data_IF_962493917389
#
_entry.id   IF_962493917389
#
_cell.length_a   1.000
_cell.length_b   1.000
_cell.length_c   1.000
_cell.angle_alpha   90.00
_cell.angle_beta   90.00
_cell.angle_gamma   90.00
#
_symmetry.space_group_name_H-M   'P 1'
#
loop_
_entity.id
_entity.type
_entity.pdbx_description
1 polymer ?
#
# COMPACT_ATOMS: atom_id res chain seq x y z
N UNK A 1 49.19 43.71 24.83
CA UNK A 1 47.69 43.53 25.14
C UNK A 1 47.05 42.82 23.93
N UNK A 2 47.62 41.95 23.46
CA UNK A 2 47.18 41.22 22.20
C UNK A 2 46.25 39.71 22.17
N UNK A 3 46.74 39.09 23.19
CA UNK A 3 47.29 37.70 23.07
C UNK A 3 45.15 37.09 23.36
N UNK A 4 44.55 38.47 24.61
CA UNK A 4 43.10 38.41 25.30
C UNK A 4 42.21 37.90 24.03
N UNK A 5 42.49 38.62 23.26
CA UNK A 5 41.16 38.77 22.38
C UNK A 5 41.15 37.46 21.08
N UNK A 6 42.50 37.03 20.77
CA UNK A 6 42.69 35.71 20.07
C UNK A 6 41.72 34.93 20.70
N UNK A 7 41.71 34.36 21.89
CA UNK A 7 41.27 33.72 22.73
C UNK A 7 39.32 33.99 22.73
N UNK A 8 39.25 35.07 23.03
CA UNK A 8 37.72 35.42 23.28
C UNK A 8 37.17 35.38 21.69
N UNK A 9 38.10 35.58 20.18
CA UNK A 9 37.64 35.35 18.77
C UNK A 9 37.43 33.32 18.63
N UNK A 10 38.45 33.08 19.55
CA UNK A 10 38.03 31.64 19.24
C UNK A 10 37.02 30.86 19.68
N UNK A 11 36.83 31.29 20.44
CA UNK A 11 35.60 30.95 21.71
C UNK A 11 34.04 31.32 21.12
N UNK A 12 34.20 32.30 20.52
CA UNK A 12 33.23 33.16 19.81
C UNK A 12 33.09 31.96 18.69
N UNK A 13 33.84 31.58 17.89
CA UNK A 13 33.82 31.03 16.49
C UNK A 13 34.00 29.57 16.94
N UNK A 14 34.15 29.30 17.54
CA UNK A 14 33.43 27.40 18.69
C UNK A 14 32.05 27.35 18.83
N UNK A 15 31.62 28.77 19.84
CA UNK A 15 30.16 28.79 19.67
C UNK A 15 29.49 29.33 18.41
N UNK A 16 29.44 30.19 18.08
CA UNK A 16 28.89 29.97 16.13
C UNK A 16 29.37 28.52 15.87
N UNK A 17 29.76 27.64 15.85
CA UNK A 17 30.37 26.19 15.20
C UNK A 17 29.68 25.40 15.88
N UNK A 18 29.11 25.50 17.25
CA UNK A 18 28.09 24.78 18.12
C UNK A 18 26.83 24.85 17.48
N UNK A 19 26.20 26.29 17.25
CA UNK A 19 24.79 26.44 17.23
C UNK A 19 25.11 25.92 15.38
N UNK A 20 25.73 25.72 14.67
CA UNK A 20 25.81 25.89 13.12
C UNK A 20 25.29 24.10 12.90
N UNK A 21 26.45 23.89 14.21
CA UNK A 21 26.32 22.10 13.77
C UNK A 21 25.17 21.28 14.54
N UNK A 22 24.59 22.10 15.82
CA UNK A 22 23.22 21.69 16.27
C UNK A 22 21.55 21.66 15.34
N UNK A 23 21.96 22.80 14.28
CA UNK A 23 21.02 22.80 13.46
C UNK A 23 21.07 21.82 11.82
N UNK A 24 21.89 21.16 11.77
CA UNK A 24 21.92 19.79 11.27
C UNK A 24 21.73 18.25 11.63
N UNK A 25 21.11 18.12 12.84
CA UNK A 25 20.23 17.44 13.11
C UNK A 25 19.09 17.15 12.88
N UNK A 26 18.75 17.27 11.47
CA UNK A 26 17.87 17.17 11.02
C UNK A 26 16.99 15.56 11.46
N UNK A 27 16.39 15.89 12.71
CA UNK A 27 15.61 14.07 12.94
C UNK A 27 14.73 14.13 12.21
N UNK A 28 14.51 13.19 11.75
CA UNK A 28 13.62 13.00 10.73
C UNK A 28 11.96 13.26 11.48
N UNK A 29 11.08 14.06 11.36
CA UNK A 29 10.01 14.04 12.14
C UNK A 29 9.05 12.71 12.26
N UNK A 30 8.53 11.69 12.59
CA UNK A 30 8.46 10.98 12.53
C UNK A 30 6.90 10.80 12.06
N UNK A 31 6.72 9.94 10.87
CA UNK A 31 5.27 10.68 10.74
C UNK A 31 4.83 8.65 10.30
N UNK A 32 3.77 8.85 11.39
CA UNK A 32 2.62 7.46 11.82
C UNK A 32 2.60 6.93 10.29
N UNK A 33 2.14 7.60 9.15
CA UNK A 33 1.61 6.93 7.74
C UNK A 33 2.64 6.31 7.24
N UNK A 34 4.39 6.37 7.49
CA UNK A 34 5.38 5.35 7.33
C UNK A 34 5.00 3.70 7.94
N UNK A 35 3.85 4.09 9.29
CA UNK A 35 4.24 2.91 10.26
C UNK A 35 2.74 2.13 10.02
N UNK A 36 2.05 2.52 8.95
CA UNK A 36 0.62 1.49 8.77
C UNK A 36 1.01 0.39 7.89
N UNK A 37 2.23 -0.42 7.88
CA UNK A 37 2.13 -1.57 7.03
C UNK A 37 1.81 -1.35 5.57
N UNK A 38 0.76 -2.78 5.24
CA UNK A 38 -0.29 -2.78 4.15
C UNK A 38 -1.09 -1.80 3.50
N UNK A 39 -1.61 -0.81 4.53
CA UNK A 39 -2.15 0.04 4.46
C UNK A 39 -1.55 1.49 4.68
N UNK A 40 -0.39 2.00 4.28
CA UNK A 40 0.06 2.57 4.17
C UNK A 40 -0.09 3.07 2.67
N UNK A 41 -0.46 4.34 2.58
CA UNK A 41 -1.04 5.27 1.02
C UNK A 41 0.42 5.06 0.19
N UNK A 42 0.36 4.45 -1.03
CA UNK A 42 1.58 4.34 -1.55
C UNK A 42 2.10 5.92 -2.16
N UNK A 43 1.45 7.20 -1.87
CA UNK A 43 1.93 8.47 -2.36
C UNK A 43 2.93 8.59 -1.37
N UNK A 44 2.65 8.20 0.43
CA UNK A 44 3.37 8.39 1.05
C UNK A 44 4.85 7.57 1.21
N UNK A 45 4.93 6.50 0.72
CA UNK A 45 5.91 5.38 0.67
C UNK A 45 6.92 5.66 -0.35
N UNK A 46 6.05 6.22 -1.74
CA UNK A 46 6.88 6.45 -3.05
C UNK A 46 8.37 6.67 -3.27
N UNK A 47 8.25 7.49 -2.09
CA UNK A 47 9.67 8.74 -1.83
C UNK A 47 10.39 8.18 -0.86
N UNK A 48 10.09 7.75 0.23
CA UNK A 48 10.68 6.67 1.20
C UNK A 48 11.47 5.33 0.37
N UNK A 49 12.47 5.73 -0.40
CA UNK A 49 13.30 4.73 -0.75
C UNK A 49 14.49 4.80 0.81
N UNK A 50 14.16 2.97 1.04
CA UNK A 50 15.45 3.09 2.14
C UNK A 50 16.57 3.08 1.14
N UNK A 51 17.39 4.39 1.59
CA UNK A 51 18.91 4.30 1.39
C UNK A 51 20.03 3.12 0.66
N UNK A 52 19.36 1.62 0.31
CA UNK A 52 19.72 0.86 0.03
C UNK A 52 18.62 0.36 -1.33
N UNK A 53 18.23 1.34 -1.88
CA UNK A 53 17.24 1.14 -3.59
C UNK A 53 17.28 2.60 -4.26
N UNK A 54 18.41 2.49 -4.81
CA UNK A 54 18.68 3.27 -6.41
C UNK A 54 17.83 3.17 -7.25
N UNK A 55 16.74 4.30 -7.66
CA UNK A 55 15.88 3.99 -8.40
C UNK A 55 16.90 3.51 -10.41
N UNK A 56 16.91 1.93 -10.58
CA UNK A 56 17.59 2.31 -11.61
C UNK A 56 17.06 2.80 -13.15
N UNK A 57 17.27 4.15 -13.16
CA UNK A 57 17.22 4.86 -14.86
C UNK A 57 17.69 3.70 -15.74
N UNK A 58 17.17 4.25 -16.61
CA UNK A 58 17.57 2.98 -18.22
C UNK A 58 18.93 3.54 -18.52
N UNK A 59 20.23 2.50 -17.84
CA UNK A 59 21.46 2.72 -18.35
C UNK A 59 21.61 3.73 -19.94
N UNK A 60 22.76 4.21 -19.60
CA UNK A 60 22.87 5.37 -21.34
C UNK A 60 23.24 4.20 -22.17
N UNK A 61 22.86 4.33 -23.47
CA UNK A 61 22.86 3.38 -25.06
C UNK A 61 22.15 2.85 -24.71
N UNK A 62 21.25 2.27 -23.70
CA UNK A 62 20.02 1.38 -23.65
C UNK A 62 18.78 1.70 -23.95
N UNK A 63 17.61 1.00 -24.61
CA UNK A 63 16.37 1.21 -24.96
C UNK A 63 15.88 0.38 -24.22
N UNK A 64 14.65 0.47 -23.27
CA UNK A 64 14.01 -0.84 -23.32
C UNK A 64 13.06 -1.14 -24.09
N UNK A 65 12.92 -2.43 -24.00
CA UNK A 65 11.89 -3.18 -25.56
C UNK A 65 10.51 -4.07 -24.56
N UNK A 66 10.65 -3.93 -23.06
CA UNK A 66 9.57 -4.84 -22.96
C UNK A 66 9.21 -4.21 -21.42
N UNK A 67 8.21 -4.23 -20.97
CA UNK A 67 7.85 -3.74 -19.72
C UNK A 67 6.64 -4.63 -18.98
N UNK A 68 6.75 -5.93 -18.45
CA UNK A 68 6.54 -6.30 -17.44
C UNK A 68 6.00 -5.71 -16.13
N UNK A 69 4.83 -5.44 -15.45
CA UNK A 69 4.23 -4.79 -14.93
C UNK A 69 3.70 -5.71 -13.63
N UNK A 70 3.85 -5.92 -12.56
CA UNK A 70 2.71 -5.99 -11.59
C UNK A 70 2.40 -5.53 -10.21
N UNK A 71 1.47 -4.86 -10.14
CA UNK A 71 0.53 -3.91 -9.01
C UNK A 71 -0.33 -4.51 -8.45
N UNK A 72 -0.49 -3.76 -6.98
CA UNK A 72 -1.84 -4.06 -6.09
C UNK A 72 -2.60 -3.27 -6.86
N UNK A 73 -3.40 -3.17 -6.06
CA UNK A 73 -4.96 -2.37 -6.31
C UNK A 73 -4.51 -1.12 -4.98
N UNK A 74 -4.81 -0.19 -5.92
CA UNK A 74 -4.86 1.10 -4.96
C UNK A 74 -5.65 1.16 -3.51
N UNK A 75 -5.86 2.52 -3.03
CA UNK A 75 -6.18 2.28 -1.90
C UNK A 75 -7.88 2.95 -1.81
N UNK A 76 -7.98 1.99 -0.64
CA UNK A 76 -9.47 1.32 -0.75
C UNK A 76 -10.37 1.38 0.49
N UNK A 77 -11.61 1.46 0.26
CA UNK A 77 -12.65 1.24 1.79
C UNK A 77 -11.89 0.32 2.69
N UNK A 78 -12.18 0.20 4.29
CA UNK A 78 -12.29 -1.32 4.97
C UNK A 78 -13.64 -1.89 4.76
N UNK A 79 -12.88 -3.56 4.52
CA UNK A 79 -13.79 -4.38 4.48
C UNK A 79 -15.28 -4.29 4.90
N UNK A 80 -16.18 -4.77 5.05
CA UNK A 80 -17.51 -5.09 5.92
C UNK A 80 -17.35 -5.28 7.40
N UNK A 81 -16.01 -6.40 7.54
CA UNK A 81 -15.70 -6.75 8.59
C UNK A 81 -15.12 -6.15 9.52
N UNK A 82 -14.04 -5.20 9.32
CA UNK A 82 -13.34 -4.12 9.17
C UNK A 82 -14.07 -3.08 9.73
N UNK A 83 -15.11 -2.44 8.74
CA UNK A 83 -16.36 -1.08 9.61
C UNK A 83 -17.10 -1.61 10.69
N UNK A 84 -17.42 -3.27 11.02
CA UNK A 84 -17.99 -3.90 11.82
C UNK A 84 -16.80 -3.99 13.21
N UNK A 85 -15.88 -4.30 12.85
CA UNK A 85 -14.97 -3.96 13.67
C UNK A 85 -14.26 -2.91 14.51
N UNK A 86 -14.57 -1.63 13.74
CA UNK A 86 -14.69 -0.41 14.35
C UNK A 86 -15.99 0.48 14.78
N UNK A 87 -17.22 -0.26 14.28
CA UNK A 87 -18.36 0.19 15.06
C UNK A 87 -18.29 -0.17 16.42
N UNK A 88 -17.84 -1.80 16.72
CA UNK A 88 -17.60 -2.25 18.11
C UNK A 88 -16.80 -1.77 19.26
N UNK A 89 -15.50 -1.44 18.20
CA UNK A 89 -14.57 -0.08 18.96
C UNK A 89 -15.29 0.97 19.59
N UNK A 90 -16.23 1.98 18.45
CA UNK A 90 -16.63 2.91 19.09
C UNK A 90 -17.57 2.47 20.34
N UNK A 91 -18.41 1.46 20.64
CA UNK A 91 -19.34 0.70 21.18
C UNK A 91 -18.66 0.59 22.82
N UNK A 92 -17.28 0.40 22.38
CA UNK A 92 -16.53 -0.26 23.30
C UNK A 92 -15.86 1.07 24.42
N UNK A 93 -15.48 2.08 23.22
CA UNK A 93 -14.97 3.17 23.56
C UNK A 93 -15.85 4.13 24.50
N UNK A 94 -16.80 4.01 24.03
CA UNK A 94 -17.98 4.46 24.99
C UNK A 94 -18.36 4.10 26.22
N UNK A 95 -18.42 2.63 26.63
CA UNK A 95 -18.61 2.42 27.57
C UNK A 95 -17.15 2.58 28.50
N UNK A 96 -16.36 2.29 28.05
CA UNK A 96 -14.88 2.98 28.52
C UNK A 96 -14.72 4.22 29.23
N UNK A 97 -15.27 5.02 28.59
CA UNK A 97 -15.73 6.74 29.14
C UNK A 97 -16.54 6.75 29.88
N UNK A 98 -17.47 5.99 29.99
CA UNK A 98 -18.33 6.26 30.95
C UNK A 98 -18.53 5.42 32.16
N UNK A 99 -17.63 4.56 32.18
CA UNK A 99 -16.91 3.69 33.69
C UNK A 99 -16.34 4.70 34.18
N UNK A 100 -15.23 5.12 33.15
CA UNK A 100 -14.37 6.07 33.62
C UNK A 100 -15.10 7.17 34.89
N UNK A 101 -16.07 8.12 34.02
CA UNK A 101 -17.05 9.19 34.81
C UNK A 101 -17.75 8.81 36.22
N UNK A 102 -18.03 7.57 35.74
CA UNK A 102 -18.72 6.95 37.26
C UNK A 102 -17.28 6.42 38.17
N UNK A 103 -16.28 6.08 38.01
CA UNK A 103 -15.96 6.00 38.71
C UNK A 103 -14.86 7.25 39.32
N UNK A 104 -14.82 8.33 38.72
CA UNK A 104 -14.66 9.82 39.18
C UNK A 104 -13.36 10.17 38.31
N UNK A 105 -12.78 9.30 37.37
CA UNK A 105 -11.44 9.58 37.26
C UNK A 105 -11.93 11.13 36.34
N UNK A 106 -10.82 11.90 36.76
CA UNK A 106 -10.32 13.09 36.33
C UNK A 106 -10.90 13.24 34.45
N UNK A 107 -11.62 13.49 34.51
CA UNK A 107 -12.47 13.74 32.99
C UNK A 107 -11.04 14.21 32.07
N UNK A 108 -10.26 15.25 32.72
CA UNK A 108 -9.10 15.85 31.75
C UNK A 108 -7.94 14.98 31.68
N UNK A 109 -7.72 13.65 32.07
CA UNK A 109 -7.25 12.25 31.74
C UNK A 109 -7.53 11.68 30.86
N UNK A 110 -9.13 12.10 30.37
CA UNK A 110 -9.32 10.98 29.20
C UNK A 110 -9.15 12.18 27.94
N UNK A 111 -8.15 11.55 26.70
CA UNK A 111 -8.22 12.28 25.72
C UNK A 111 -9.30 12.71 24.84
N UNK A 112 -9.36 14.13 24.67
CA UNK A 112 -10.92 14.50 24.16
C UNK A 112 -11.31 13.87 22.87
N UNK A 113 -10.53 13.51 22.08
CA UNK A 113 -10.94 12.78 20.67
C UNK A 113 -10.97 11.42 20.81
N UNK A 114 -11.56 10.81 22.00
CA UNK A 114 -12.31 9.55 22.71
C UNK A 114 -13.66 9.65 23.02
N UNK A 115 -13.89 11.05 22.96
CA UNK A 115 -15.05 11.42 23.79
C UNK A 115 -16.24 11.73 22.47
N UNK A 116 -17.28 10.88 22.80
CA UNK A 116 -18.04 11.19 21.54
C UNK A 116 -17.38 10.45 20.02
N UNK A 117 -16.16 10.12 20.26
CA UNK A 117 -15.51 9.00 19.03
C UNK A 117 -16.77 8.13 18.00
N UNK A 118 -17.08 8.28 17.52
CA UNK A 118 -18.24 7.36 16.09
C UNK A 118 -17.34 6.76 15.19
N UNK A 119 -17.20 5.64 14.18
CA UNK A 119 -16.67 5.23 13.56
C UNK A 119 -16.91 6.17 11.83
N UNK A 120 -15.75 6.53 11.78
CA UNK A 120 -16.35 7.18 9.89
C UNK A 120 -16.60 6.70 9.14
N UNK A 121 -17.13 5.00 9.20
CA UNK A 121 -17.74 3.89 8.34
C UNK A 121 -18.91 3.89 9.14
N UNK A 122 -19.45 4.50 9.92
CA UNK A 122 -21.21 3.78 10.83
C UNK A 122 -22.08 4.36 10.13
N UNK A 123 -22.81 3.44 9.66
CA UNK A 123 -24.16 3.27 8.57
C UNK A 123 -23.45 3.34 7.01
N UNK A 124 -22.51 2.87 6.63
CA UNK A 124 -22.23 2.44 5.05
C UNK A 124 -22.22 1.23 5.15
N UNK A 125 -22.98 0.94 4.21
CA UNK A 125 -23.58 -0.48 3.93
C UNK A 125 -22.43 -1.03 3.03
N UNK A 126 -21.54 -0.51 2.03
CA UNK A 126 -20.95 -1.39 1.09
C UNK A 126 -19.32 -0.96 1.47
N UNK A 127 -18.34 -1.83 1.01
CA UNK A 127 -16.81 -1.82 2.38
C UNK A 127 -16.09 -2.74 1.11
N UNK A 128 -14.76 -2.67 1.11
CA UNK A 128 -13.62 -3.19 0.26
C UNK A 128 -13.84 -2.35 -1.19
N UNK A 129 -14.25 -1.44 -1.25
CA UNK A 129 -14.08 -0.81 -3.05
C UNK A 129 -12.92 0.11 -2.97
N UNK A 130 -12.74 0.00 -3.97
CA UNK A 130 -11.64 1.17 -4.40
C UNK A 130 -12.35 2.64 -4.17
N UNK A 131 -11.44 3.52 -3.66
CA UNK A 131 -11.98 4.84 -3.13
C UNK A 131 -11.00 5.70 -4.64
N UNK A 132 -11.71 7.01 -4.33
CA UNK A 132 -11.32 7.76 -5.19
C UNK A 132 -9.59 7.84 -5.20
N UNK A 133 -9.24 7.99 -4.19
CA UNK A 133 -7.61 8.36 -3.70
C UNK A 133 -7.17 7.05 -4.24
N UNK A 134 -7.50 5.63 -4.20
CA UNK A 134 -6.93 4.87 -4.92
C UNK A 134 -6.80 4.86 -6.86
N UNK A 135 -8.02 5.49 -6.81
CA UNK A 135 -8.20 5.76 -8.42
C UNK A 135 -7.02 6.72 -9.18
N UNK A 136 -7.05 7.72 -7.97
CA UNK A 136 -5.75 8.65 -8.24
C UNK A 136 -4.24 8.17 -8.26
N UNK A 137 -4.04 7.28 -7.32
CA UNK A 137 -3.12 6.57 -7.18
C UNK A 137 -2.33 5.82 -8.42
N UNK A 138 -3.84 5.19 -8.75
CA UNK A 138 -3.20 4.17 -9.72
C UNK A 138 -3.34 5.37 -11.46
N UNK A 139 -3.97 5.74 -11.39
CA UNK A 139 -3.95 7.13 -12.76
C UNK A 139 -2.40 7.72 -12.70
N UNK A 140 -2.12 8.54 -12.00
CA UNK A 140 -0.78 8.53 -11.63
C UNK A 140 0.16 7.80 -12.06
N UNK A 141 0.22 7.04 -11.63
CA UNK A 141 1.05 5.21 -12.10
C UNK A 141 1.17 5.32 -13.16
N UNK A 142 -0.05 4.98 -14.18
CA UNK A 142 0.01 4.95 -15.44
C UNK A 142 0.54 5.97 -16.27
N UNK A 143 0.29 7.16 -15.62
CA UNK A 143 1.21 8.40 -16.27
C UNK A 143 2.97 8.52 -16.10
N UNK A 144 2.84 8.16 -15.41
CA UNK A 144 4.45 7.99 -14.49
C UNK A 144 5.58 6.89 -15.60
N UNK A 145 4.58 5.92 -15.73
CA UNK A 145 5.01 4.40 -16.05
C UNK A 145 5.41 5.00 -17.52
N UNK A 146 4.17 5.84 -18.57
CA UNK A 146 4.08 6.45 -19.99
C UNK A 146 5.35 7.27 -19.96
N UNK A 147 5.47 8.07 -18.78
CA UNK A 147 6.66 8.93 -18.86
C UNK A 147 8.25 8.18 -18.94
N UNK A 148 8.55 7.48 -17.73
CA UNK A 148 9.59 6.67 -17.77
C UNK A 148 9.92 5.47 -18.88
N UNK A 149 8.69 5.08 -19.49
CA UNK A 149 9.21 3.87 -20.40
C UNK A 149 8.27 4.53 -22.04
N UNK A 150 8.72 5.83 -22.51
CA UNK A 150 7.68 6.71 -23.33
C UNK A 150 8.22 5.78 -24.91
N UNK A 151 9.19 5.56 -25.02
CA UNK A 151 9.77 4.85 -26.08
C UNK A 151 9.03 3.12 -26.58
N UNK A 152 8.38 2.53 -25.64
CA UNK A 152 7.64 1.74 -25.19
C UNK A 152 6.23 1.76 -25.69
N UNK A 153 5.56 2.95 -26.17
CA UNK A 153 3.97 3.50 -26.11
C UNK A 153 4.05 4.42 -27.77
N UNK A 154 5.00 4.40 -28.39
CA UNK A 154 5.43 4.63 -29.70
C UNK A 154 4.01 4.22 -30.61
N UNK A 155 3.53 3.18 -30.44
CA UNK A 155 2.41 1.99 -31.16
C UNK A 155 0.95 3.03 -30.62
N UNK A 156 0.04 2.90 -31.49
CA UNK A 156 -1.44 3.04 -31.29
C UNK A 156 -1.81 1.42 -30.46
N UNK A 157 -2.98 2.12 -29.52
CA UNK A 157 -3.46 0.48 -28.60
C UNK A 157 -3.86 -0.37 -29.31
N UNK A 158 -3.42 -1.77 -29.35
CA UNK A 158 -3.98 -2.63 -29.41
C UNK A 158 -4.00 -3.85 -28.00
N UNK A 159 -4.86 -4.61 -27.87
CA UNK A 159 -4.90 -5.40 -26.88
C UNK A 159 -3.73 -6.96 -26.42
N UNK A 160 -3.49 -6.96 -27.80
CA UNK A 160 -2.78 -7.75 -27.76
C UNK A 160 -0.92 -7.72 -27.54
N UNK A 161 -0.41 -6.08 -28.07
CA UNK A 161 0.73 -5.13 -27.66
C UNK A 161 0.60 -4.84 -25.99
N UNK A 162 -0.15 -4.55 -25.77
CA UNK A 162 -0.39 -3.80 -24.34
C UNK A 162 -1.66 -4.68 -23.35
N UNK A 163 -1.26 -5.33 -23.26
CA UNK A 163 -2.36 -6.34 -22.48
C UNK A 163 -2.33 -6.10 -21.11
N UNK A 164 -3.55 -6.03 -20.42
CA UNK A 164 -3.74 -5.51 -19.27
C UNK A 164 -4.98 -6.47 -18.50
N UNK A 165 -3.82 -7.02 -17.46
CA UNK A 165 -4.92 -7.91 -16.61
C UNK A 165 -5.40 -7.92 -14.92
N UNK A 166 -6.33 -7.95 -15.03
CA UNK A 166 -6.68 -8.22 -13.58
C UNK A 166 -7.11 -9.62 -12.60
N UNK A 167 -7.45 -9.71 -11.48
CA UNK A 167 -7.79 -10.39 -10.61
C UNK A 167 -9.45 -10.03 -10.74
N UNK A 168 -10.26 -10.97 -11.22
CA UNK A 168 -11.64 -10.69 -11.04
C UNK A 168 -11.86 -10.41 -9.59
N UNK A 169 -11.67 -9.40 -8.86
CA UNK A 169 -11.92 -8.58 -8.00
C UNK A 169 -12.47 -6.77 -8.05
N UNK A 170 -13.71 -6.75 -7.97
CA UNK A 170 -14.09 -5.57 -8.56
C UNK A 170 -12.54 -4.47 -8.25
N UNK A 171 -12.34 -4.04 -6.85
CA UNK A 171 -11.46 -2.62 -7.17
C UNK A 171 -9.84 -3.31 -7.44
N UNK A 172 -9.46 -4.40 -8.02
CA UNK A 172 -8.24 -4.75 -8.81
C UNK A 172 -8.38 -4.16 -9.96
N UNK A 173 -9.96 -4.39 -10.95
CA UNK A 173 -10.26 -4.53 -12.10
C UNK A 173 -10.47 -2.88 -12.48
N UNK A 174 -10.90 -2.09 -11.25
CA UNK A 174 -11.40 -0.56 -11.04
C UNK A 174 -9.71 0.06 -11.11
N UNK A 175 -8.63 -0.56 -10.26
CA UNK A 175 -7.08 0.19 -10.78
C UNK A 175 -6.51 -0.21 -11.50
N UNK A 176 -6.93 -1.42 -12.66
CA UNK A 176 -5.83 -1.84 -13.86
C UNK A 176 -6.59 -0.33 -14.85
N UNK A 177 -8.55 -0.31 -14.82
CA UNK A 177 -9.08 0.23 -15.56
C UNK A 177 -8.51 1.63 -15.23
N UNK A 178 -8.44 2.64 -13.82
CA UNK A 178 -7.93 3.69 -13.44
C UNK A 178 -6.13 4.23 -14.17
N UNK A 179 -5.47 2.72 -14.02
CA UNK A 179 -4.36 2.79 -14.53
C UNK A 179 -3.64 2.93 -15.95
N UNK A 180 -4.58 2.33 -16.50
CA UNK A 180 -4.99 2.23 -18.13
C UNK A 180 -5.32 3.62 -18.55
N UNK A 181 -6.54 4.39 -17.88
CA UNK A 181 -6.58 5.72 -17.93
C UNK A 181 -5.23 7.06 -18.31
N UNK A 182 -4.63 6.44 -16.65
CA UNK A 182 -3.70 7.40 -17.30
C UNK A 182 -2.58 7.45 -18.60
N UNK A 183 -1.58 5.82 -18.38
CA UNK A 183 -1.17 5.23 -19.35
C UNK A 183 -1.62 5.49 -20.73
N UNK A 184 -2.72 5.49 -21.16
CA UNK A 184 -3.16 6.22 -22.59
C UNK A 184 -4.04 7.33 -22.67
N UNK A 185 -3.46 8.57 -21.47
CA UNK A 185 -4.16 9.72 -21.64
C UNK A 185 -3.80 10.50 -22.56
N UNK A 186 -4.79 11.40 -23.56
CA UNK A 186 -4.45 11.39 -24.43
C UNK A 186 -4.06 11.12 -25.92
N UNK A 187 -4.57 9.83 -25.57
CA UNK A 187 -4.09 8.98 -26.92
C UNK A 187 -4.99 8.81 -27.88
N UNK A 188 -6.35 9.15 -27.54
CA UNK A 188 -7.56 8.47 -28.52
C UNK A 188 -8.25 9.99 -28.45
N UNK A 189 -9.87 9.49 -29.15
CA UNK A 189 -10.77 10.52 -29.35
C UNK A 189 -11.83 11.00 -28.61
N UNK A 190 -11.96 10.23 -27.78
CA UNK A 190 -13.20 10.11 -26.38
C UNK A 190 -13.56 11.22 -25.82
N UNK A 191 -14.14 12.38 -25.84
CA UNK A 191 -14.62 13.01 -24.94
C UNK A 191 -13.14 14.20 -24.76
N UNK A 192 -13.20 15.56 -24.08
CA UNK A 192 -12.69 16.31 -24.14
C UNK A 192 -11.18 15.93 -23.27
N UNK A 193 -11.19 14.84 -22.57
CA UNK A 193 -9.55 14.16 -22.23
C UNK A 193 -9.23 13.81 -23.08
N UNK A 194 -9.24 13.57 -24.27
CA UNK A 194 -9.03 12.67 -25.70
C UNK A 194 -8.58 11.05 -24.95
N UNK A 195 -9.77 10.25 -24.60
CA UNK A 195 -9.06 9.22 -23.88
C UNK A 195 -9.44 8.29 -24.75
N UNK A 196 -8.21 6.70 -24.81
CA UNK A 196 -8.82 5.48 -25.27
C UNK A 196 -8.78 4.69 -24.69
N UNK A 197 -10.33 4.07 -25.36
CA UNK A 197 -11.09 2.58 -24.72
C UNK A 197 -9.71 1.54 -24.80
N UNK A 198 -9.64 1.30 -23.54
CA UNK A 198 -8.70 -0.42 -23.81
C UNK A 198 -9.56 -1.49 -23.10
N UNK A 199 -8.65 -2.69 -23.17
CA UNK A 199 -9.40 -3.70 -22.78
C UNK A 199 -8.55 -4.16 -21.23
N UNK A 200 -9.67 -4.42 -20.12
CA UNK A 200 -9.12 -5.41 -19.12
C UNK A 200 -9.62 -6.63 -19.19
N UNK A 201 -8.61 -7.79 -19.68
CA UNK A 201 -8.76 -9.11 -19.03
C UNK A 201 -8.94 -9.58 -17.85
N UNK A 202 -9.97 -10.03 -17.26
CA UNK A 202 -9.61 -10.91 -15.61
C UNK A 202 -9.83 -12.37 -15.92
N UNK A 203 -9.37 -13.33 -15.39
CA UNK A 203 -9.46 -15.01 -15.38
C UNK A 203 -10.60 -14.90 -14.46
N UNK A 204 -11.28 -16.16 -14.29
CA UNK A 204 -12.02 -16.77 -13.32
C UNK A 204 -11.04 -16.91 -11.89
N UNK A 205 -12.28 -16.83 -10.84
CA UNK A 205 -11.16 -16.51 -9.24
C UNK A 205 -10.59 -18.53 -9.52
N UNK A 206 -11.52 -19.37 -10.04
CA UNK A 206 -10.86 -20.51 -9.60
C UNK A 206 -9.99 -21.02 -10.98
N UNK A 207 -9.72 -19.76 -11.93
CA UNK A 207 -8.85 -20.39 -13.12
C UNK A 207 -7.65 -19.54 -12.82
N UNK A 208 -7.60 -18.74 -11.91
CA UNK A 208 -6.46 -17.12 -11.99
C UNK A 208 -5.44 -17.84 -10.65
N UNK A 209 -4.84 -18.38 -11.27
CA UNK A 209 -3.25 -18.90 -10.78
C UNK A 209 -2.50 -18.44 -10.19
N UNK A 210 -2.45 -17.24 -11.40
CA UNK A 210 -0.74 -16.74 -11.85
C UNK A 210 -1.30 -15.19 -10.73
N UNK A 211 -1.90 -14.53 -11.01
CA UNK A 211 -2.37 -13.13 -10.06
C UNK A 211 -2.94 -13.71 -8.60
N UNK A 212 -3.66 -14.71 -8.49
CA UNK A 212 -4.07 -15.01 -7.37
C UNK A 212 -3.53 -16.27 -6.67
N UNK A 213 -2.02 -16.49 -6.75
CA UNK A 213 -1.02 -17.70 -5.95
C UNK A 213 -1.80 -18.04 -5.10
N UNK A 214 -2.25 -17.56 -3.81
CA UNK A 214 -2.85 -17.96 -2.53
C UNK A 214 -4.12 -18.99 -3.00
N UNK A 215 -4.94 -18.80 -4.10
CA UNK A 215 -5.98 -19.91 -3.83
C UNK A 215 -5.45 -21.10 -4.34
N UNK A 216 -3.91 -21.45 -4.90
CA UNK A 216 -3.25 -22.82 -4.86
C UNK A 216 -3.13 -23.14 -3.56
N UNK A 217 -2.42 -22.03 -2.43
CA UNK A 217 -2.19 -22.16 -1.14
C UNK A 217 -3.61 -22.47 -0.92
N UNK A 218 -4.53 -22.18 -0.84
CA UNK A 218 -6.04 -22.41 -0.22
C UNK A 218 -6.52 -24.21 -0.67
N UNK A 219 -6.08 -25.00 -1.64
CA UNK A 219 -6.15 -26.08 -2.25
C UNK A 219 -5.20 -26.54 -0.63
N UNK A 220 -3.86 -25.90 -0.61
CA UNK A 220 -3.08 -26.97 -0.02
C UNK A 220 -3.08 -26.86 1.44
N UNK A 221 -3.55 -25.81 2.31
CA UNK A 221 -4.36 -25.81 3.11
C UNK A 221 -5.38 -26.61 3.67
N UNK A 222 -6.36 -26.58 2.54
CA UNK A 222 -7.74 -27.29 2.67
C UNK A 222 -7.60 -28.77 2.34
N UNK A 223 -6.12 -29.71 1.64
CA UNK A 223 -5.69 -30.83 1.73
C UNK A 223 -4.80 -30.71 3.14
N UNK A 224 -3.95 -29.71 3.63
CA UNK A 224 -3.29 -30.42 4.87
C UNK A 224 -4.59 -30.45 6.26
N UNK A 225 -5.88 -29.96 6.20
CA UNK A 225 -6.71 -30.25 6.59
C UNK A 225 -7.54 -31.02 6.51
N UNK A 226 -7.84 -31.99 5.53
CA UNK A 226 -8.44 -33.16 5.06
C UNK A 226 -7.41 -34.35 5.44
N UNK A 227 -5.61 -33.85 4.83
CA UNK A 227 -4.48 -35.01 5.44
C UNK A 227 -4.55 -35.16 7.12
N UNK A 228 -4.96 -33.95 7.56
CA UNK A 228 -5.31 -34.01 8.97
C UNK A 228 -6.36 -34.26 9.59
N UNK A 229 -7.22 -34.51 9.06
CA UNK A 229 -8.60 -35.15 9.47
C UNK A 229 -9.07 -36.48 9.01
N UNK A 230 -7.58 -36.82 8.29
CA UNK A 230 -8.05 -38.38 7.54
C UNK A 230 -6.77 -39.19 8.34
N UNK A 231 -5.63 -38.08 8.72
CA UNK A 231 -5.34 -39.21 10.17
C UNK A 231 -5.22 -39.18 11.35
N UNK A 232 -6.40 -38.48 11.86
CA UNK A 232 -7.22 -38.34 13.12
C UNK A 232 -7.98 -40.04 12.90
N UNK A 233 -8.57 -40.28 11.53
CA UNK A 233 -9.03 -41.53 11.63
C UNK A 233 -8.40 -42.91 11.06
N UNK A 234 -7.35 -42.65 10.98
CA UNK A 234 -6.49 -43.51 10.74
C UNK A 234 -5.34 -43.90 11.81
N UNK A 235 -6.28 -43.78 13.27
CA UNK A 235 -5.41 -44.70 14.07
C UNK A 235 -5.42 -46.41 14.21
N UNK A 236 -5.23 -46.92 13.19
CA UNK A 236 -4.72 -48.24 12.94
C UNK A 236 -4.39 -48.76 11.45
N UNK A 237 -3.08 -48.46 11.51
CA UNK A 237 -2.21 -49.20 10.38
C UNK A 237 -0.82 -48.79 10.46
N UNK A 238 0.05 -49.64 10.56
CA UNK A 238 1.60 -49.75 10.96
C UNK A 238 2.32 -49.20 10.08
N UNK A 239 3.53 -49.04 10.29
CA UNK A 239 4.92 -49.11 9.51
C UNK A 239 4.97 -48.76 8.35
N UNK A 240 6.50 -47.61 7.51
CA UNK A 240 7.62 -47.83 7.99
C UNK A 240 8.34 -46.55 7.80
N UNK A 241 9.41 -46.41 8.73
CA UNK A 241 10.52 -45.10 8.44
C UNK A 241 11.20 -45.98 7.56
N UNK A 242 11.92 -45.18 6.64
CA UNK A 242 13.16 -45.33 5.88
C UNK A 242 13.60 -44.38 4.86
N UNK A 243 14.50 -42.99 5.78
CA UNK A 243 15.78 -43.06 5.36
C UNK A 243 16.02 -43.05 3.76
N UNK A 244 16.54 -41.61 3.64
CA UNK A 244 17.49 -41.29 2.13
C UNK A 244 18.31 -42.53 1.42
N UNK A 245 18.29 -41.96 0.30
CA UNK A 245 19.77 -41.22 0.01
C UNK A 245 18.85 -39.98 -0.61
#
# INVERSE_FOLDING_TARGET
MEKKNKNALTIVCLLLFSILADSNAQQEDFDVRNYLSTVSRYGVVKNVANSTFEPSDVPNGCTPIHLNLVARHGTRAPTKKRMRDLDRLAAHLKELVRDAKEQGLALEEIPAWLQGWESPWKDKVKGGELIIKGEEELYDFGVRTREKFASLFNESYHPDIYTIKATQIPRASASAVAYGMGLFSGTGTLGPGRKRAFAVVSESRASDTMLLSSTVARTTRILEKVKSLLLINSRNLFLTRSLIP
#
